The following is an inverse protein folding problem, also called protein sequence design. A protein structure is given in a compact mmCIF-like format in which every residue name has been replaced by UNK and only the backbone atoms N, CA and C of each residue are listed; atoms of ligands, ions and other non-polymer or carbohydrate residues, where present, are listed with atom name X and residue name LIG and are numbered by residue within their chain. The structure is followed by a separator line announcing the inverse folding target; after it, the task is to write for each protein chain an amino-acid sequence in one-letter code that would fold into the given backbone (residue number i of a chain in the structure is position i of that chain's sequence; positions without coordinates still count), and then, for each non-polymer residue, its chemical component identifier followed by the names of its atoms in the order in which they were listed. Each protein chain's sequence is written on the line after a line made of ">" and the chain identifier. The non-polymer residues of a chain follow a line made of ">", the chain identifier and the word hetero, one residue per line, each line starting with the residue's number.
data_IF_728480717692
#
_entry.id   IF_728480717692
#
_cell.length_a   1.000
_cell.length_b   1.000
_cell.length_c   1.000
_cell.angle_alpha   90.00
_cell.angle_beta   90.00
_cell.angle_gamma   90.00
#
_symmetry.space_group_name_H-M   'P 1'
#
loop_
_entity.id
_entity.type
_entity.pdbx_description
1 polymer ?
#
# COMPACT_ATOMS: atom_id res chain seq x y z
N UNK A 1 -10.17 4.72 34.67
CA UNK A 1 -10.44 5.33 32.95
C UNK A 1 -9.60 4.57 31.67
N UNK A 2 -10.48 4.08 31.18
CA UNK A 2 -9.60 3.59 29.80
C UNK A 2 -9.39 5.00 29.21
N UNK A 3 -8.00 4.88 28.81
CA UNK A 3 -8.05 6.27 27.11
C UNK A 3 -8.88 6.22 26.61
N UNK A 4 -9.44 7.33 26.28
CA UNK A 4 -9.85 7.36 25.13
C UNK A 4 -9.16 6.59 23.59
N UNK A 5 -9.82 5.72 22.68
CA UNK A 5 -8.93 5.25 21.94
C UNK A 5 -9.40 6.65 20.42
N UNK A 6 -8.53 6.27 19.13
CA UNK A 6 -8.40 7.24 17.84
C UNK A 6 -10.16 6.69 17.41
N UNK A 7 -10.34 5.63 17.49
CA UNK A 7 -12.06 5.44 17.21
C UNK A 7 -12.76 6.14 17.88
N UNK A 8 -12.72 6.27 19.00
CA UNK A 8 -13.97 6.73 19.60
C UNK A 8 -14.20 8.36 18.92
N UNK A 9 -13.30 9.17 18.78
CA UNK A 9 -13.20 10.26 17.87
C UNK A 9 -13.98 10.06 16.02
N UNK A 10 -13.00 8.85 15.45
CA UNK A 10 -13.52 8.79 14.27
C UNK A 10 -14.34 7.61 14.19
N UNK A 11 -15.47 7.85 13.77
CA UNK A 11 -16.29 7.93 13.44
C UNK A 11 -16.80 6.70 11.90
N UNK A 12 -17.13 5.68 12.33
CA UNK A 12 -16.94 5.06 10.68
C UNK A 12 -17.77 5.58 9.97
N UNK A 13 -19.00 5.92 10.27
CA UNK A 13 -20.09 6.98 9.35
C UNK A 13 -19.61 7.99 9.05
N UNK A 14 -18.11 8.63 9.22
CA UNK A 14 -17.75 9.49 8.68
C UNK A 14 -16.50 9.29 7.89
N UNK A 15 -15.67 8.19 8.16
CA UNK A 15 -14.53 8.34 7.21
C UNK A 15 -14.42 6.73 7.23
N UNK A 16 -13.48 6.38 6.17
CA UNK A 16 -13.32 5.35 5.55
C UNK A 16 -11.93 5.17 6.42
N UNK A 17 -12.16 4.24 7.18
CA UNK A 17 -10.64 3.25 7.33
C UNK A 17 -9.42 2.57 6.39
N UNK A 18 -8.52 2.95 6.56
CA UNK A 18 -7.29 2.17 5.58
C UNK A 18 -6.39 1.44 6.56
N UNK A 19 -6.50 0.52 6.95
CA UNK A 19 -5.46 0.06 7.50
C UNK A 19 -4.03 -0.41 7.27
N UNK A 20 -3.19 -0.19 7.25
CA UNK A 20 -1.69 0.10 6.84
C UNK A 20 -0.84 -1.38 7.26
N UNK A 21 0.14 -1.76 6.80
CA UNK A 21 1.04 -2.64 6.87
C UNK A 21 2.23 -2.33 7.23
N UNK A 22 2.50 -0.36 7.41
CA UNK A 22 4.06 0.26 7.52
C UNK A 22 4.69 -0.88 8.20
N UNK A 23 5.73 -0.92 8.11
CA UNK A 23 6.82 -1.44 9.19
C UNK A 23 7.01 -3.22 8.77
N UNK A 24 6.05 -3.68 8.19
CA UNK A 24 6.22 -4.83 7.97
C UNK A 24 7.28 -5.23 6.75
N UNK A 25 8.21 -6.57 6.76
CA UNK A 25 9.33 -6.86 6.07
C UNK A 25 9.87 -8.00 4.76
N UNK A 26 8.39 -8.99 4.97
CA UNK A 26 8.20 -9.93 4.20
C UNK A 26 6.54 -9.38 4.01
N UNK A 27 6.06 -10.23 2.64
CA UNK A 27 4.68 -10.61 2.46
C UNK A 27 3.94 -11.31 3.72
N UNK A 28 4.23 -12.26 4.29
CA UNK A 28 3.30 -13.05 5.34
C UNK A 28 3.17 -12.11 6.66
N UNK A 29 3.99 -11.38 6.93
CA UNK A 29 4.29 -10.34 8.21
C UNK A 29 3.23 -9.22 7.95
N UNK A 30 3.16 -8.62 6.68
CA UNK A 30 2.01 -7.80 5.68
C UNK A 30 0.86 -8.44 5.72
N UNK A 31 0.49 -9.92 5.04
CA UNK A 31 -1.04 -10.35 5.13
C UNK A 31 -1.27 -10.80 6.34
N UNK A 32 -0.52 -10.92 7.83
CA UNK A 32 -0.96 -11.03 9.05
C UNK A 32 -1.19 -10.16 9.48
N UNK A 33 -0.47 -8.75 9.46
CA UNK A 33 -0.78 -7.60 10.04
C UNK A 33 -2.49 -7.49 9.80
N UNK A 34 -2.67 -7.25 8.19
CA UNK A 34 -4.15 -7.25 7.77
C UNK A 34 -5.23 -7.71 7.94
N UNK A 35 -4.84 -8.89 7.91
CA UNK A 35 -5.65 -10.55 8.38
C UNK A 35 -6.36 -9.87 9.74
N UNK A 36 -5.46 -9.62 10.45
CA UNK A 36 -5.31 -9.15 12.42
C UNK A 36 -6.93 -7.62 11.85
N UNK A 37 -5.97 -6.95 11.36
CA UNK A 37 -6.97 -5.38 10.97
C UNK A 37 -8.72 -6.15 10.96
N UNK A 38 -8.40 -6.61 9.91
CA UNK A 38 -9.96 -7.42 9.35
C UNK A 38 -10.95 -7.90 10.53
N UNK A 39 -10.04 -8.79 11.05
CA UNK A 39 -10.62 -9.28 12.30
C UNK A 39 -11.45 -8.58 13.36
N UNK A 40 -10.34 -7.12 13.22
CA UNK A 40 -10.76 -6.49 14.74
C UNK A 40 -11.77 -5.30 13.83
N UNK A 41 -11.72 -4.99 12.79
CA UNK A 41 -12.45 -4.06 12.36
C UNK A 41 -13.60 -4.11 11.22
N UNK A 42 -13.25 -4.90 10.94
CA UNK A 42 -13.84 -5.77 10.10
C UNK A 42 -13.53 -5.05 8.04
N UNK A 43 -12.57 -4.16 8.05
CA UNK A 43 -12.19 -3.74 6.88
C UNK A 43 -11.71 -4.23 6.01
N UNK A 44 -11.95 -4.63 4.84
CA UNK A 44 -11.56 -5.26 3.75
C UNK A 44 -10.41 -4.48 2.72
N UNK A 45 -10.96 -2.85 2.90
CA UNK A 45 -9.65 -2.26 2.00
C UNK A 45 -9.00 -1.90 2.95
N UNK A 46 -7.33 -1.85 2.18
CA UNK A 46 -6.32 -1.78 2.94
C UNK A 46 -5.27 -0.89 2.02
N UNK A 47 -3.83 -0.68 2.71
CA UNK A 47 -3.00 -0.35 2.24
C UNK A 47 -1.78 -0.90 2.21
N UNK A 48 -1.17 -1.81 1.09
CA UNK A 48 -0.26 -2.71 1.27
C UNK A 48 1.21 -2.05 1.34
N UNK A 49 2.02 -2.22 2.32
CA UNK A 49 3.37 -1.72 2.40
C UNK A 49 4.40 -3.32 2.76
N UNK A 50 5.22 -2.72 1.88
CA UNK A 50 6.29 -4.10 2.78
C UNK A 50 7.80 -3.46 1.79
N UNK A 51 8.17 -3.25 2.99
CA UNK A 51 9.52 -2.47 3.10
C UNK A 51 10.64 -3.56 3.27
N UNK A 52 11.85 -3.00 1.49
CA UNK A 52 13.26 -3.87 1.34
C UNK A 52 14.27 -3.52 2.23
N UNK A 53 14.36 -2.11 2.31
CA UNK A 53 15.36 -1.22 3.18
C UNK A 53 14.81 0.13 4.28
N UNK A 54 15.11 -0.90 5.38
CA UNK A 54 14.82 0.21 6.85
C UNK A 54 15.25 2.06 6.65
N UNK A 55 16.50 1.99 5.81
CA UNK A 55 17.33 3.48 5.69
C UNK A 55 16.32 4.18 4.63
N UNK A 56 16.06 3.57 3.70
CA UNK A 56 15.61 4.73 2.60
C UNK A 56 14.25 4.17 2.29
N UNK A 57 13.31 3.35 3.05
CA UNK A 57 11.97 3.26 3.02
C UNK A 57 11.20 2.52 1.61
N UNK A 58 12.72 2.16 0.33
CA UNK A 58 11.59 1.21 -0.52
C UNK A 58 11.19 0.23 -0.37
N UNK A 59 10.14 -0.05 -1.09
CA UNK A 59 9.37 -1.26 -0.98
C UNK A 59 9.96 -2.64 -1.67
N UNK A 60 9.85 -3.60 -0.88
CA UNK A 60 10.22 -5.11 -1.51
C UNK A 60 9.42 -5.41 -3.16
N UNK A 61 9.64 -5.05 -3.89
CA UNK A 61 8.28 -5.26 -4.98
C UNK A 61 8.32 -6.97 -5.31
N UNK A 62 9.24 -7.50 -5.28
CA UNK A 62 8.70 -9.22 -5.46
C UNK A 62 8.01 -9.42 -4.01
N UNK A 63 7.89 -9.29 -2.84
CA UNK A 63 7.23 -9.12 -1.70
C UNK A 63 5.85 -8.66 -1.93
N UNK A 64 5.79 -7.48 -2.19
CA UNK A 64 4.73 -6.47 -2.43
C UNK A 64 3.77 -7.54 -3.84
N UNK A 65 4.10 -8.13 -4.52
CA UNK A 65 3.48 -9.03 -5.47
C UNK A 65 3.36 -9.83 -5.04
N UNK A 66 3.88 -10.96 -4.23
CA UNK A 66 3.30 -11.92 -3.40
C UNK A 66 2.24 -11.24 -2.28
N UNK A 67 2.44 -10.58 -1.29
CA UNK A 67 1.26 -9.91 -0.58
C UNK A 67 0.10 -9.50 -1.70
N UNK A 68 0.48 -8.71 -2.49
CA UNK A 68 -1.02 -8.74 -3.40
C UNK A 68 -1.41 -9.71 -3.65
N UNK A 69 -1.41 -10.81 -4.15
CA UNK A 69 -1.87 -11.87 -4.70
C UNK A 69 -2.64 -12.61 -3.70
N UNK A 70 -1.88 -12.78 -2.52
CA UNK A 70 -2.35 -12.90 -1.05
C UNK A 70 -3.58 -12.69 0.04
N UNK A 71 -3.52 -11.45 -0.80
CA UNK A 71 -4.70 -10.65 -0.35
C UNK A 71 -5.62 -10.72 -0.64
N UNK A 72 -5.71 -10.06 -2.15
CA UNK A 72 -6.57 -10.69 -3.68
C UNK A 72 -7.56 -12.07 -3.38
N UNK A 73 -6.55 -13.26 -3.15
CA UNK A 73 -7.37 -14.60 -2.79
C UNK A 73 -7.54 -14.43 -1.59
N UNK A 74 -7.83 -13.63 -0.99
CA UNK A 74 -8.32 -13.46 0.74
C UNK A 74 -9.41 -12.62 0.92
N UNK A 75 -9.89 -11.73 -0.40
CA UNK A 75 -11.05 -10.86 -0.37
C UNK A 75 -10.48 -9.89 0.05
N UNK A 76 -9.43 -9.38 -0.02
CA UNK A 76 -9.00 -8.21 0.35
C UNK A 76 -9.07 -7.08 -0.89
N UNK A 77 -9.44 -5.69 -0.85
CA UNK A 77 -9.44 -4.90 -1.90
C UNK A 77 -7.99 -4.29 -1.47
N UNK A 78 -7.26 -4.54 -2.31
CA UNK A 78 -5.80 -4.08 -2.12
C UNK A 78 -5.32 -2.66 -2.76
N UNK A 79 -4.57 -1.50 -1.98
CA UNK A 79 -3.93 -0.38 -3.03
C UNK A 79 -2.37 -0.80 -2.25
N UNK A 80 -1.60 -0.31 -3.24
CA UNK A 80 -0.53 -1.10 -3.18
C UNK A 80 0.81 0.07 -3.12
N UNK A 81 1.84 0.11 -2.16
CA UNK A 81 2.73 1.18 -2.57
C UNK A 81 3.98 0.24 -3.21
N UNK A 82 4.28 1.13 -4.08
CA UNK A 82 5.45 0.49 -4.83
C UNK A 82 6.67 1.37 -5.36
N UNK A 83 7.54 0.95 -5.64
CA UNK A 83 8.57 1.63 -6.94
C UNK A 83 7.61 2.39 -8.18
N UNK A 84 8.34 3.19 -8.54
CA UNK A 84 8.07 4.10 -9.75
C UNK A 84 8.53 3.41 -11.06
N UNK A 85 9.01 2.09 -11.08
CA UNK A 85 9.04 1.53 -11.93
C UNK A 85 8.60 0.78 -12.47
N UNK A 86 7.85 1.25 -14.00
CA UNK A 86 6.71 1.38 -14.85
C UNK A 86 6.54 -0.68 -14.48
N UNK A 87 7.49 -1.18 -15.22
CA UNK A 87 6.95 -2.81 -15.02
C UNK A 87 7.00 -3.48 -14.30
N UNK A 88 6.94 -2.85 -13.03
CA UNK A 88 7.01 -3.56 -11.55
C UNK A 88 5.58 -3.11 -11.38
N UNK A 89 5.02 -2.09 -11.00
CA UNK A 89 4.01 -1.47 -11.26
C UNK A 89 2.53 -2.28 -11.95
N UNK A 90 2.96 -2.58 -13.33
CA UNK A 90 2.08 -3.24 -14.25
C UNK A 90 1.93 -4.80 -12.75
N UNK A 91 2.86 -5.25 -13.04
CA UNK A 91 2.95 -6.92 -12.30
C UNK A 91 2.00 -6.75 -10.84
N UNK A 92 2.04 -5.26 -10.36
CA UNK A 92 1.40 -5.36 -8.77
C UNK A 92 -0.09 -5.12 -9.24
N UNK A 93 -0.24 -4.20 -10.42
CA UNK A 93 -1.87 -4.21 -10.73
C UNK A 93 -2.19 -5.61 -11.57
N UNK A 94 -1.39 -6.19 -12.28
CA UNK A 94 -2.05 -8.08 -12.70
C UNK A 94 -2.01 -8.86 -11.41
N UNK A 95 -1.29 -8.98 -10.65
CA UNK A 95 -1.44 -9.92 -9.02
C UNK A 95 -3.13 -9.41 -8.23
N UNK A 96 -3.81 -8.46 -8.56
CA UNK A 96 -5.14 -7.97 -8.25
C UNK A 96 -5.48 -6.77 -7.60
N UNK A 97 -4.47 -5.95 -7.25
CA UNK A 97 -4.14 -4.33 -6.53
C UNK A 97 -5.40 -3.40 -7.51
N UNK A 98 -6.24 -2.98 -6.95
CA UNK A 98 -7.66 -2.13 -7.09
C UNK A 98 -7.12 -0.83 -6.93
N UNK A 99 -5.59 -0.47 -6.92
CA UNK A 99 -4.91 0.95 -6.79
C UNK A 99 -3.35 0.77 -6.84
N UNK A 100 -2.69 1.23 -7.62
CA UNK A 100 -1.16 1.40 -7.34
C UNK A 100 -1.13 2.62 -7.00
N UNK A 101 0.26 3.15 -5.81
CA UNK A 101 0.64 3.80 -5.11
C UNK A 101 1.89 4.25 -5.51
N UNK A 102 2.63 4.67 -6.43
CA UNK A 102 4.18 4.58 -6.70
C UNK A 102 4.71 6.15 -6.30
N UNK A 103 5.84 5.76 -5.26
CA UNK A 103 6.49 6.70 -4.63
C UNK A 103 6.78 7.92 -5.65
N UNK A 104 7.06 9.37 -5.03
CA UNK A 104 7.69 10.01 -5.91
C UNK A 104 9.34 10.20 -5.34
N UNK A 105 9.70 10.01 -4.48
CA UNK A 105 10.48 9.74 -3.51
C UNK A 105 10.41 9.13 -2.08
N UNK A 106 12.12 8.99 -1.98
CA UNK A 106 11.72 8.02 -0.31
C UNK A 106 10.75 8.31 0.41
N UNK A 107 10.46 7.90 1.23
CA UNK A 107 9.64 8.26 2.41
C UNK A 107 10.46 9.62 3.33
N UNK A 108 9.89 10.51 3.61
CA UNK A 108 9.89 11.78 4.29
C UNK A 108 11.33 12.38 3.66
N UNK A 109 11.43 12.34 2.41
CA UNK A 109 12.55 13.38 1.83
C UNK A 109 12.05 14.34 1.39
N UNK A 110 10.75 14.85 1.06
CA UNK A 110 10.58 15.83 0.73
C UNK A 110 11.36 16.48 -0.66
N UNK A 111 11.62 15.22 -1.64
CA UNK A 111 12.09 15.59 -2.77
C UNK A 111 10.92 15.57 -3.97
N UNK A 112 9.80 15.25 -3.25
CA UNK A 112 8.70 15.26 -4.78
C UNK A 112 9.57 14.13 -5.98
N UNK A 113 8.15 14.40 -7.24
CA UNK A 113 8.25 13.14 -8.28
C UNK A 113 9.95 13.66 -8.68
N UNK A 114 11.11 12.83 -8.61
CA UNK A 114 12.54 12.24 -9.27
C UNK A 114 12.58 12.17 -10.73
N UNK A 115 11.18 11.05 -11.15
CA UNK A 115 11.15 10.56 -12.55
C UNK A 115 9.71 10.83 -13.23
N UNK A 116 9.38 12.24 -13.39
CA UNK A 116 8.31 12.21 -14.08
C UNK A 116 7.88 11.45 -14.92
N UNK A 117 8.69 11.48 -16.15
CA UNK A 117 8.25 10.00 -17.29
C UNK A 117 7.77 8.84 -16.74
N UNK A 118 8.57 8.31 -15.22
CA UNK A 118 7.60 7.26 -15.37
C UNK A 118 6.53 7.20 -14.57
N UNK A 119 6.32 8.25 -13.98
CA UNK A 119 4.94 7.77 -13.39
C UNK A 119 3.91 8.50 -14.49
N UNK A 120 4.64 9.11 -15.68
CA UNK A 120 3.43 9.42 -16.55
C UNK A 120 3.19 7.66 -17.14
N UNK A 121 4.63 7.27 -17.47
CA UNK A 121 4.46 5.84 -18.18
C UNK A 121 3.16 5.15 -17.46
N UNK A 122 3.33 5.36 -15.90
CA UNK A 122 2.96 4.19 -14.77
C UNK A 122 1.07 4.88 -15.17
N UNK A 123 1.02 6.13 -15.23
CA UNK A 123 -0.52 6.70 -15.54
C UNK A 123 -0.96 6.10 -16.64
N UNK A 124 -0.71 6.28 -17.80
CA UNK A 124 -0.79 5.67 -18.91
C UNK A 124 -1.08 4.28 -19.33
N UNK A 125 -0.19 3.53 -18.47
CA UNK A 125 -0.82 2.11 -18.51
C UNK A 125 -1.73 1.08 -17.89
N UNK A 126 -1.69 2.11 -16.43
CA UNK A 126 -2.89 1.88 -15.54
C UNK A 126 -4.35 1.42 -16.06
N UNK A 127 -4.84 0.36 -15.33
CA UNK A 127 -6.22 0.37 -15.30
C UNK A 127 -6.85 0.53 -14.31
N UNK A 128 -6.22 0.76 -13.45
CA UNK A 128 -6.44 1.04 -11.88
C UNK A 128 -6.10 2.62 -11.61
N UNK A 129 -6.76 3.29 -10.61
CA UNK A 129 -6.36 4.89 -9.90
C UNK A 129 -4.73 4.36 -9.63
N UNK A 130 -4.19 5.16 -10.03
CA UNK A 130 -2.68 6.04 -9.48
C UNK A 130 -3.01 6.95 -8.59
N UNK A 131 -2.18 6.69 -7.81
CA UNK A 131 -1.89 7.37 -6.19
C UNK A 131 -0.52 8.06 -6.02
N UNK A 132 0.00 8.94 -6.48
CA UNK A 132 1.23 9.23 -6.11
C UNK A 132 1.74 9.47 -4.35
N UNK A 133 2.30 8.27 -3.98
CA UNK A 133 2.70 8.57 -2.37
C UNK A 133 4.17 8.81 -2.35
N UNK A 134 4.78 9.36 -1.10
CA UNK A 134 5.45 9.59 -0.38
C UNK A 134 6.69 10.53 -1.15
N UNK A 135 7.44 10.78 -0.56
CA UNK A 135 9.03 11.98 -0.99
C UNK A 135 7.97 13.24 -0.84
#
# INVERSE_FOLDING_TARGET
>A
NPKPSLQDFLKPEHYTYLPNSAGCYTAEEAVRTLCLAREIGGWNMVKLEVIGDKKTLFPDMQETIKATEMLTKKGFLVMAYTTDEPGLVKKVEESGAIAVMPLAAPIGSGLGIQRPENIRQIIAAAKVPVLVDAG
#
